data_IF_680906211485
#
_entry.id   IF_680906211485
#
_cell.length_a   1.000
_cell.length_b   1.000
_cell.length_c   1.000
_cell.angle_alpha   90.00
_cell.angle_beta   90.00
_cell.angle_gamma   90.00
#
_symmetry.space_group_name_H-M   'P 1'
#
loop_
_entity.id
_entity.type
_entity.pdbx_description
1 polymer ?
#
# COMPACT_ATOMS: atom_id res chain seq x y z
N UNK A 1 21.96 -8.20 3.09
CA UNK A 1 21.27 -7.16 2.17
C UNK A 1 20.60 -8.02 1.40
N UNK A 2 19.33 -7.92 2.11
CA UNK A 2 18.58 -8.79 0.76
C UNK A 2 17.44 -7.52 0.13
N UNK A 3 17.59 -8.39 -1.09
CA UNK A 3 17.10 -7.39 -2.49
C UNK A 3 15.41 -6.94 -2.86
N UNK A 4 15.33 -6.24 -3.04
CA UNK A 4 13.91 -5.69 -3.51
C UNK A 4 13.29 -7.37 -4.96
N UNK A 5 14.63 -7.97 -5.38
CA UNK A 5 13.82 -8.84 -6.32
C UNK A 5 14.96 -9.92 -6.23
N UNK A 6 14.58 -11.44 -6.62
CA UNK A 6 15.50 -12.93 -6.73
C UNK A 6 15.49 -13.15 -7.89
N UNK A 7 16.67 -13.61 -8.16
CA UNK A 7 16.93 -14.98 -9.52
C UNK A 7 16.60 -16.38 -9.27
N UNK A 8 15.34 -16.69 -10.24
CA UNK A 8 15.27 -18.32 -10.21
C UNK A 8 15.41 -18.90 -11.21
N UNK A 9 15.78 -20.19 -12.07
CA UNK A 9 15.59 -20.66 -12.65
C UNK A 9 14.42 -21.55 -12.64
N UNK A 10 13.81 -21.55 -14.04
CA UNK A 10 12.25 -21.60 -14.37
C UNK A 10 12.31 -22.35 -15.53
N UNK A 11 11.37 -23.14 -15.61
CA UNK A 11 10.91 -24.00 -16.81
C UNK A 11 9.45 -23.07 -17.66
N UNK A 12 10.02 -22.33 -18.73
CA UNK A 12 9.25 -21.65 -19.18
C UNK A 12 7.51 -22.68 -20.20
N UNK A 13 6.71 -23.14 -20.04
CA UNK A 13 5.79 -24.02 -20.89
C UNK A 13 4.58 -22.83 -21.76
N UNK A 14 5.35 -23.26 -23.56
CA UNK A 14 4.49 -22.65 -23.99
C UNK A 14 3.39 -23.58 -24.78
N UNK A 15 1.81 -23.04 -24.68
CA UNK A 15 0.95 -24.26 -24.87
C UNK A 15 0.86 -23.39 -26.28
N UNK A 16 0.49 -23.94 -27.80
CA UNK A 16 -0.21 -23.06 -28.83
C UNK A 16 -1.30 -23.63 -28.99
N UNK A 17 -2.13 -23.29 -28.89
CA UNK A 17 -3.42 -23.20 -29.31
C UNK A 17 -4.10 -23.69 -30.81
N UNK A 18 -4.46 -25.05 -30.87
CA UNK A 18 -4.88 -25.41 -31.97
C UNK A 18 -5.79 -24.52 -32.90
N UNK A 19 -5.36 -23.50 -34.15
CA UNK A 19 -6.43 -22.75 -34.88
C UNK A 19 -6.24 -21.35 -34.64
N UNK A 20 -5.04 -21.07 -35.06
CA UNK A 20 -4.83 -19.45 -35.94
C UNK A 20 -4.23 -19.32 -37.37
N UNK A 21 -4.18 -20.59 -37.66
CA UNK A 21 -3.65 -20.70 -39.16
C UNK A 21 -4.55 -21.51 -40.21
N UNK A 22 -5.10 -20.61 -40.90
CA UNK A 22 -6.42 -21.43 -41.67
C UNK A 22 -5.73 -22.69 -42.72
N UNK A 23 -5.26 -23.57 -42.34
CA UNK A 23 -4.94 -24.79 -43.29
C UNK A 23 -4.91 -25.87 -42.96
N UNK A 24 -5.92 -26.43 -42.98
CA UNK A 24 -6.50 -27.70 -42.84
C UNK A 24 -4.97 -29.26 -42.59
N UNK A 25 -4.60 -29.24 -42.00
CA UNK A 25 -3.38 -30.08 -41.20
C UNK A 25 -3.47 -30.58 -39.60
N UNK A 26 -4.23 -31.48 -39.77
CA UNK A 26 -4.50 -32.32 -38.00
C UNK A 26 -2.59 -31.91 -37.17
N UNK A 27 -2.36 -30.48 -36.77
CA UNK A 27 -1.48 -31.05 -35.50
C UNK A 27 -1.83 -30.33 -34.41
N UNK A 28 -1.96 -31.90 -33.63
CA UNK A 28 -2.08 -31.51 -32.18
C UNK A 28 -1.54 -29.83 -31.20
N UNK A 29 -2.33 -29.48 -30.19
CA UNK A 29 -1.55 -28.40 -29.60
C UNK A 29 -0.25 -28.61 -29.14
N UNK A 30 0.80 -27.61 -29.52
CA UNK A 30 2.32 -27.74 -29.75
C UNK A 30 2.45 -27.70 -28.25
N UNK A 31 3.39 -27.95 -27.82
CA UNK A 31 3.94 -27.44 -26.13
C UNK A 31 5.20 -27.38 -26.76
N UNK A 32 5.80 -26.30 -26.24
CA UNK A 32 7.27 -26.23 -25.82
C UNK A 32 7.56 -26.08 -24.47
N UNK A 33 8.88 -26.38 -24.42
CA UNK A 33 9.55 -25.42 -22.57
C UNK A 33 11.08 -25.76 -22.72
N UNK A 34 10.92 -24.69 -21.99
CA UNK A 34 12.76 -24.30 -22.02
C UNK A 34 12.98 -23.55 -21.24
N UNK A 35 14.38 -23.88 -21.07
CA UNK A 35 14.33 -23.52 -19.32
C UNK A 35 15.00 -21.58 -18.97
N UNK A 36 15.12 -21.13 -18.56
CA UNK A 36 15.18 -19.37 -18.38
C UNK A 36 15.34 -18.97 -17.13
N UNK A 37 16.10 -18.08 -16.72
CA UNK A 37 16.08 -17.04 -15.73
C UNK A 37 14.89 -16.61 -15.51
N UNK A 38 14.31 -16.30 -14.60
CA UNK A 38 13.05 -15.48 -14.04
C UNK A 38 13.29 -14.20 -12.69
N UNK A 39 12.97 -13.04 -12.92
CA UNK A 39 13.33 -12.44 -11.66
C UNK A 39 12.04 -12.29 -11.15
N UNK A 40 12.29 -12.83 -9.94
CA UNK A 40 11.17 -12.71 -8.61
C UNK A 40 10.78 -11.48 -7.56
N UNK A 41 9.92 -10.74 -7.35
CA UNK A 41 9.56 -9.83 -6.24
C UNK A 41 10.14 -10.50 -4.73
N UNK A 42 10.98 -9.26 -3.98
CA UNK A 42 11.64 -9.99 -2.83
C UNK A 42 10.76 -9.83 -1.92
N UNK A 43 10.05 -10.56 -1.31
CA UNK A 43 9.32 -11.08 -0.15
C UNK A 43 9.67 -11.24 1.58
N UNK A 44 10.08 -10.96 2.07
CA UNK A 44 10.70 -10.93 3.52
C UNK A 44 9.69 -10.77 4.78
N UNK A 45 9.73 -10.93 6.05
CA UNK A 45 9.27 -10.82 7.28
C UNK A 45 9.74 -9.44 7.40
N UNK A 46 9.02 -8.47 8.30
CA UNK A 46 9.39 -7.05 8.91
C UNK A 46 9.00 -7.00 10.45
N UNK A 47 9.44 -6.98 11.34
CA UNK A 47 9.00 -6.86 12.60
C UNK A 47 9.03 -5.57 12.79
N UNK A 48 8.05 -4.98 12.88
CA UNK A 48 7.71 -3.52 13.72
C UNK A 48 7.64 -3.36 15.62
N UNK A 49 8.61 -2.63 16.10
CA UNK A 49 8.87 -2.72 17.28
C UNK A 49 8.05 -1.21 17.25
N UNK A 50 7.75 -0.85 18.73
CA UNK A 50 7.49 0.41 19.53
C UNK A 50 8.26 0.50 21.09
N UNK A 51 9.04 1.40 21.22
CA UNK A 51 9.96 1.57 22.70
C UNK A 51 10.81 0.26 22.70
N UNK A 52 11.20 -0.34 22.11
CA UNK A 52 11.49 -2.10 22.42
C UNK A 52 10.52 -3.05 21.97
N UNK A 53 9.44 -2.77 22.02
CA UNK A 53 8.25 -3.80 22.66
C UNK A 53 7.48 -4.40 21.27
N UNK A 54 7.72 -5.45 20.80
CA UNK A 54 7.38 -6.05 19.58
C UNK A 54 5.75 -5.60 19.32
N UNK A 55 5.37 -4.62 18.31
CA UNK A 55 3.86 -4.35 18.28
C UNK A 55 3.65 -5.47 17.05
N UNK A 56 4.02 -5.89 15.53
CA UNK A 56 3.58 -6.62 14.41
C UNK A 56 4.69 -7.00 14.04
N UNK A 57 4.04 -8.27 12.80
CA UNK A 57 5.11 -8.69 11.91
C UNK A 57 4.14 -8.91 10.59
N UNK A 58 5.14 -8.02 9.53
CA UNK A 58 4.46 -8.09 8.62
C UNK A 58 5.25 -8.76 7.48
N UNK A 59 4.78 -9.20 6.58
CA UNK A 59 5.56 -9.38 4.72
C UNK A 59 5.78 -8.39 4.25
N UNK A 60 6.73 -8.27 3.74
CA UNK A 60 7.04 -6.98 2.53
C UNK A 60 8.17 -7.37 1.33
N UNK A 61 8.30 -6.16 0.52
CA UNK A 61 8.86 -6.02 -0.14
C UNK A 61 10.41 -5.55 0.47
N UNK A 62 11.28 -6.05 0.64
CA UNK A 62 12.32 -4.79 1.11
C UNK A 62 12.90 -3.60 0.47
N UNK A 63 13.02 -2.84 1.63
CA UNK A 63 13.29 -1.21 0.89
C UNK A 63 12.25 -0.11 1.10
N UNK A 64 12.76 0.74 1.84
CA UNK A 64 11.66 1.87 2.38
C UNK A 64 10.89 1.25 3.77
N UNK A 65 11.38 0.58 4.37
CA UNK A 65 10.75 -0.09 5.60
C UNK A 65 10.76 1.20 6.89
N UNK A 66 11.59 2.30 7.11
CA UNK A 66 10.97 3.12 7.91
C UNK A 66 10.28 3.53 7.56
N UNK A 67 9.76 4.17 6.25
CA UNK A 67 8.61 4.40 5.94
C UNK A 67 7.29 3.61 6.19
N UNK A 68 7.07 2.19 5.77
CA UNK A 68 6.26 1.12 6.09
C UNK A 68 5.71 1.26 7.54
N UNK A 69 6.95 1.24 8.52
CA UNK A 69 7.03 1.24 9.92
C UNK A 69 6.05 2.31 10.25
N UNK A 70 6.40 4.12 10.06
CA UNK A 70 5.93 5.40 10.43
C UNK A 70 4.07 4.96 9.98
N UNK A 71 4.37 4.65 8.67
CA UNK A 71 2.63 4.39 7.62
C UNK A 71 2.15 3.60 8.57
N UNK A 72 2.00 2.59 8.84
CA UNK A 72 1.61 1.57 9.79
C UNK A 72 1.11 2.45 11.00
N UNK A 73 1.71 2.98 11.81
CA UNK A 73 1.48 3.28 13.11
C UNK A 73 0.55 4.54 12.72
N UNK A 74 0.50 5.37 11.64
CA UNK A 74 -0.61 5.89 11.44
C UNK A 74 -1.77 5.43 11.20
N UNK A 75 -1.54 4.18 10.04
CA UNK A 75 -3.18 3.35 9.65
C UNK A 75 -3.52 2.47 10.92
N UNK A 76 -2.86 2.73 12.16
CA UNK A 76 -3.53 1.71 13.34
C UNK A 76 -3.85 3.20 14.60
N UNK A 77 -3.75 4.46 14.03
CA UNK A 77 -4.05 5.69 14.58
C UNK A 77 -3.08 5.64 15.96
N UNK A 78 -1.63 5.06 16.25
CA UNK A 78 -0.73 5.17 17.20
C UNK A 78 -0.42 6.41 17.26
N UNK A 79 0.17 6.64 16.08
CA UNK A 79 0.79 8.15 15.85
C UNK A 79 -0.11 9.16 14.52
N UNK A 80 0.03 10.54 14.67
CA UNK A 80 -0.70 11.21 13.86
C UNK A 80 0.45 12.31 12.99
N UNK A 81 1.51 12.60 13.03
CA UNK A 81 2.47 12.70 12.84
C UNK A 81 3.82 12.82 12.93
N UNK A 82 4.16 13.71 12.35
CA UNK A 82 6.48 13.50 12.81
C UNK A 82 6.62 14.21 13.91
N UNK A 83 5.82 14.68 14.92
CA UNK A 83 6.14 15.07 16.14
C UNK A 83 5.78 13.96 17.06
N UNK A 84 4.49 13.01 16.72
CA UNK A 84 4.72 11.95 17.38
C UNK A 84 5.46 10.67 17.74
N UNK A 85 6.67 11.13 16.93
CA UNK A 85 7.69 9.95 16.88
C UNK A 85 9.03 10.68 17.42
N UNK A 86 9.50 10.08 17.83
CA UNK A 86 11.14 10.88 18.47
C UNK A 86 12.19 10.20 17.91
N UNK A 87 12.41 8.95 17.42
CA UNK A 87 12.91 7.98 16.79
C UNK A 87 13.09 6.90 15.83
N UNK A 88 13.34 6.76 14.66
CA UNK A 88 13.16 5.17 14.60
C UNK A 88 14.67 5.02 13.72
N UNK A 89 14.90 3.37 14.11
CA UNK A 89 15.74 2.82 14.11
C UNK A 89 15.74 1.16 13.18
N UNK A 90 16.35 1.19 12.32
CA UNK A 90 16.24 -0.28 11.44
C UNK A 90 17.39 -0.68 12.23
N UNK A 91 17.24 -2.53 12.91
CA UNK A 91 18.05 -3.35 13.72
C UNK A 91 19.39 -3.54 12.89
N UNK A 92 20.41 -3.39 12.92
CA UNK A 92 21.47 -3.85 12.25
C UNK A 92 22.40 -5.02 13.27
N UNK A 93 21.79 -5.74 13.95
CA UNK A 93 22.02 -6.90 14.91
C UNK A 93 23.13 -6.38 16.09
N UNK A 94 23.23 -4.87 16.04
CA UNK A 94 24.39 -4.51 16.95
C UNK A 94 23.86 -3.28 17.74
N UNK A 95 23.00 -2.62 17.68
CA UNK A 95 22.10 -1.47 17.90
C UNK A 95 20.74 -1.98 18.71
N UNK A 96 20.10 -2.96 18.73
CA UNK A 96 19.27 -3.16 19.32
C UNK A 96 19.32 -3.75 20.48
N UNK A 97 18.81 -2.90 21.81
CA UNK A 97 19.73 -3.45 23.28
C UNK A 97 19.08 -4.46 23.92
N UNK A 98 18.88 -5.72 22.78
CA UNK A 98 18.33 -7.23 24.18
C UNK A 98 18.68 -8.10 22.91
N UNK A 99 19.91 -8.92 23.14
CA UNK A 99 20.27 -10.57 23.38
C UNK A 99 19.34 -11.70 22.77
N UNK A 100 20.06 -11.83 21.62
CA UNK A 100 20.10 -12.93 21.31
C UNK A 100 19.44 -12.92 18.80
N UNK A 101 19.42 -12.20 18.49
CA UNK A 101 19.07 -11.44 17.53
C UNK A 101 19.68 -12.87 16.51
N UNK A 102 18.67 -13.58 15.91
CA UNK A 102 19.59 -14.65 15.06
C UNK A 102 19.36 -13.30 13.19
N UNK A 103 20.86 -13.95 12.70
CA UNK A 103 20.75 -13.78 11.21
C UNK A 103 19.89 -13.13 10.51
N UNK A 104 18.37 -13.66 10.84
CA UNK A 104 17.45 -13.68 9.78
C UNK A 104 17.04 -11.99 10.23
N UNK A 105 16.99 -11.46 11.65
CA UNK A 105 16.13 -10.51 12.60
C UNK A 105 16.98 -9.26 11.95
N UNK A 106 18.31 -9.51 11.94
CA UNK A 106 19.34 -8.29 11.05
C UNK A 106 18.77 -8.06 9.62
N UNK A 107 18.36 -6.58 10.46
CA UNK A 107 17.96 -5.82 8.87
C UNK A 107 16.06 -6.07 8.67
N UNK A 108 15.33 -6.62 9.10
CA UNK A 108 14.34 -7.03 9.15
C UNK A 108 13.49 -6.94 10.53
N UNK A 109 13.92 -5.82 11.21
CA UNK A 109 13.17 -4.95 12.80
C UNK A 109 13.60 -3.54 12.48
N UNK A 110 12.31 -2.81 12.46
CA UNK A 110 12.26 -1.67 12.79
C UNK A 110 11.70 -1.44 14.23
N UNK A 111 12.90 -0.23 14.78
CA UNK A 111 11.86 0.15 16.49
C UNK A 111 12.10 1.59 15.83
N UNK A 112 10.88 2.05 16.64
CA UNK A 112 9.86 3.68 16.48
C UNK A 112 9.82 3.79 18.14
N UNK A 113 10.80 4.66 18.08
CA UNK A 113 11.06 5.30 19.42
C UNK A 113 9.74 6.78 19.55
N UNK A 114 8.54 6.79 20.48
CA UNK A 114 7.61 7.45 20.41
C UNK A 114 8.13 8.66 21.26
N UNK A 115 7.30 10.21 21.00
CA UNK A 115 7.39 10.91 21.48
C UNK A 115 7.02 11.07 23.16
N UNK A 116 7.70 11.50 23.80
CA UNK A 116 6.75 12.08 25.36
C UNK A 116 5.37 12.03 25.39
N UNK A 117 4.30 11.18 25.77
CA UNK A 117 3.02 11.39 25.95
C UNK A 117 2.53 10.60 24.99
N UNK A 118 3.16 10.05 23.73
CA UNK A 118 1.96 9.19 23.08
C UNK A 118 2.44 7.82 23.72
N UNK A 119 1.57 6.76 23.80
CA UNK A 119 0.92 5.98 23.96
C UNK A 119 0.25 5.19 23.20
N UNK A 120 1.05 3.48 23.26
CA UNK A 120 0.17 2.45 22.45
C UNK A 120 -0.91 1.75 23.33
N UNK A 121 -2.25 2.12 22.68
CA UNK A 121 -3.23 1.53 23.29
C UNK A 121 -3.23 0.01 23.69
N UNK A 122 -3.57 -0.07 25.08
CA UNK A 122 -3.48 -1.83 25.18
C UNK A 122 -3.90 -2.73 24.49
N UNK A 123 -5.27 -2.51 23.57
CA UNK A 123 -5.50 -3.26 22.77
C UNK A 123 -4.35 -3.54 21.22
N UNK A 124 -3.98 -2.44 20.72
CA UNK A 124 -2.79 -2.68 19.48
C UNK A 124 -1.88 -3.35 20.01
N UNK A 125 -1.42 -3.76 21.37
CA UNK A 125 -0.23 -4.64 21.35
C UNK A 125 -0.79 -5.91 21.38
N UNK A 126 -0.67 -6.65 19.29
CA UNK A 126 -1.37 -8.14 19.37
C UNK A 126 0.48 -8.67 18.75
N UNK A 127 0.61 -9.67 19.04
CA UNK A 127 1.82 -10.45 18.58
C UNK A 127 1.06 -11.65 17.40
N UNK A 128 0.60 -10.27 16.15
CA UNK A 128 -0.13 -11.59 14.94
C UNK A 128 0.75 -11.55 14.18
N UNK A 129 1.36 -12.27 13.25
CA UNK A 129 2.10 -12.25 11.87
C UNK A 129 0.31 -12.43 11.06
N UNK A 130 0.39 -10.47 10.68
CA UNK A 130 -0.01 -10.34 9.99
C UNK A 130 -0.14 -10.39 8.36
N UNK A 131 -1.04 -11.72 7.87
CA UNK A 131 -0.63 -12.30 6.74
C UNK A 131 -0.91 -11.17 5.51
N UNK A 132 -0.41 -10.47 4.85
CA UNK A 132 -0.53 -9.80 3.40
C UNK A 132 -1.79 -9.72 2.88
N UNK A 133 -2.71 -10.54 3.20
CA UNK A 133 -3.65 -11.24 2.54
C UNK A 133 -5.10 -10.00 3.49
N UNK A 134 -4.92 -9.59 4.81
CA UNK A 134 -6.47 -9.37 5.31
C UNK A 134 -5.85 -8.31 6.62
N UNK A 135 -5.75 -7.34 6.40
CA UNK A 135 -5.25 -6.48 7.63
C UNK A 135 -6.52 -6.27 8.92
N UNK A 136 -7.36 -7.12 9.13
CA UNK A 136 -8.81 -6.98 9.78
C UNK A 136 -8.35 -8.00 10.52
N UNK A 137 -7.38 -9.14 10.84
CA UNK A 137 -6.99 -10.08 11.80
C UNK A 137 -6.33 -9.80 12.69
N UNK A 138 -6.98 -9.02 13.65
CA UNK A 138 -6.39 -8.49 15.09
C UNK A 138 -7.19 -7.79 15.81
N UNK A 139 -8.45 -6.76 14.89
CA UNK A 139 -9.01 -6.12 15.88
C UNK A 139 -10.31 -6.76 16.37
N UNK A 140 -10.92 -6.66 17.79
CA UNK A 140 -11.68 -7.44 18.63
C UNK A 140 -13.17 -7.05 18.09
N UNK A 141 -13.31 -5.31 18.34
CA UNK A 141 -14.67 -5.27 17.98
C UNK A 141 -15.04 -4.23 16.76
N UNK A 142 -16.49 -4.29 16.08
CA UNK A 142 -16.38 -3.24 14.82
C UNK A 142 -16.29 -1.49 15.24
N UNK A 143 -16.05 -1.44 16.45
CA UNK A 143 -16.06 -0.36 17.38
C UNK A 143 -14.65 0.26 16.89
N UNK A 144 -13.71 -0.85 17.21
CA UNK A 144 -12.10 -0.57 17.28
C UNK A 144 -11.56 -0.38 15.59
N UNK A 145 -11.97 -0.64 14.71
CA UNK A 145 -12.01 -0.57 13.08
C UNK A 145 -12.51 0.46 12.68
N UNK A 146 -13.09 1.52 13.21
CA UNK A 146 -13.78 2.52 12.55
C UNK A 146 -13.10 4.13 13.87
N UNK A 147 -12.10 4.52 13.11
CA UNK A 147 -11.38 5.34 13.31
C UNK A 147 -11.62 6.35 12.31
N UNK A 148 -12.19 7.91 12.90
CA UNK A 148 -12.39 8.70 12.19
C UNK A 148 -11.10 10.10 12.25
N UNK A 149 -10.88 10.78 11.26
CA UNK A 149 -9.79 11.52 11.11
C UNK A 149 -10.11 12.76 12.09
N UNK A 150 -9.28 13.03 12.60
CA UNK A 150 -9.35 14.50 13.49
C UNK A 150 -9.93 16.05 12.70
N UNK A 151 -10.15 16.11 11.71
CA UNK A 151 -11.05 17.16 10.73
C UNK A 151 -11.19 15.84 9.53
N UNK A 152 -12.48 16.57 9.59
CA UNK A 152 -13.55 16.01 8.46
C UNK A 152 -12.61 16.32 6.87
N UNK A 153 -12.91 15.13 6.13
CA UNK A 153 -12.23 15.48 4.89
C UNK A 153 -12.95 16.29 4.15
N UNK A 154 -14.15 16.08 4.58
CA UNK A 154 -15.37 16.81 3.57
C UNK A 154 -15.14 18.51 3.63
N UNK A 155 -14.20 19.07 4.32
CA UNK A 155 -13.84 20.66 4.33
C UNK A 155 -13.02 20.68 3.39
N UNK A 156 -11.93 19.64 2.53
CA UNK A 156 -11.34 19.75 1.87
C UNK A 156 -12.26 20.15 0.54
N UNK A 157 -12.03 21.14 -0.31
CA UNK A 157 -12.64 21.94 -1.59
C UNK A 157 -12.32 21.98 -2.99
N UNK A 158 -10.61 20.63 -2.79
CA UNK A 158 -10.25 20.25 -4.34
C UNK A 158 -11.06 19.69 -4.85
N UNK A 159 -10.99 19.85 -5.97
CA UNK A 159 -11.50 19.15 -6.85
C UNK A 159 -10.99 18.42 -8.54
N UNK A 160 -10.99 17.54 -8.63
CA UNK A 160 -9.98 16.66 -9.75
C UNK A 160 -11.04 16.64 -10.86
N UNK A 161 -9.95 17.23 -12.12
CA UNK A 161 -10.78 17.04 -13.55
C UNK A 161 -10.75 15.36 -13.79
N UNK A 162 -11.81 14.98 -14.60
CA UNK A 162 -11.70 13.88 -14.97
C UNK A 162 -10.80 13.11 -15.88
N UNK A 163 -10.42 14.01 -16.71
CA UNK A 163 -9.19 13.61 -17.98
C UNK A 163 -7.96 13.38 -16.62
N UNK A 164 -7.24 14.20 -15.95
CA UNK A 164 -6.53 14.24 -14.56
C UNK A 164 -6.64 13.00 -14.36
N UNK A 165 -7.56 12.18 -13.63
CA UNK A 165 -7.86 11.07 -12.99
C UNK A 165 -7.31 9.68 -13.66
N UNK A 166 -8.13 10.04 -14.71
CA UNK A 166 -8.26 9.15 -15.70
C UNK A 166 -6.49 8.81 -16.53
N UNK A 167 -5.97 9.85 -16.39
CA UNK A 167 -4.64 9.94 -16.91
C UNK A 167 -3.11 9.18 -15.77
N UNK A 168 -3.83 8.97 -13.94
CA UNK A 168 -3.21 8.75 -13.27
C UNK A 168 -3.05 6.89 -13.21
N UNK A 169 -3.61 6.35 -13.61
CA UNK A 169 -3.04 4.12 -13.62
C UNK A 169 -1.68 4.53 -14.79
N UNK A 170 -1.73 5.13 -15.83
CA UNK A 170 -0.68 5.17 -16.90
C UNK A 170 0.65 5.56 -16.19
N UNK A 171 0.52 7.00 -15.40
CA UNK A 171 1.66 7.69 -14.53
C UNK A 171 2.08 6.61 -13.74
N UNK A 172 1.11 6.10 -12.60
CA UNK A 172 1.76 4.44 -11.82
C UNK A 172 1.97 3.63 -12.45
N UNK A 173 1.99 3.36 -13.53
CA UNK A 173 2.70 2.17 -14.16
C UNK A 173 3.62 2.77 -15.00
N UNK A 174 3.91 3.90 -15.42
CA UNK A 174 5.56 4.47 -15.69
C UNK A 174 6.26 4.15 -14.77
N UNK A 175 5.44 4.26 -13.48
CA UNK A 175 6.50 4.31 -12.59
C UNK A 175 6.87 2.68 -11.17
N UNK A 176 6.39 1.90 -12.05
CA UNK A 176 6.49 0.87 -11.46
C UNK A 176 7.57 0.16 -11.76
N UNK A 177 8.94 0.43 -11.22
CA UNK A 177 10.26 -0.47 -11.81
C UNK A 177 10.25 -1.81 -11.23
N UNK A 178 9.78 -2.24 -10.23
CA UNK A 178 10.14 -3.70 -9.79
C UNK A 178 9.26 -4.34 -10.21
N UNK A 179 7.91 -3.96 -10.25
CA UNK A 179 6.44 -4.44 -11.01
C UNK A 179 7.33 -4.58 -12.50
N UNK A 180 7.40 -4.04 -13.39
CA UNK A 180 8.16 -4.01 -14.68
C UNK A 180 8.88 -5.25 -14.95
N UNK A 181 9.74 -5.48 -13.80
CA UNK A 181 10.80 -6.62 -14.16
C UNK A 181 10.09 -8.14 -13.59
N UNK A 182 9.44 -8.04 -12.66
CA UNK A 182 9.00 -9.17 -11.70
C UNK A 182 7.25 -9.54 -12.11
N UNK A 183 6.44 -8.71 -12.50
CA UNK A 183 5.13 -8.74 -12.63
C UNK A 183 4.70 -9.01 -10.70
N UNK A 184 5.21 -9.17 -10.03
CA UNK A 184 4.83 -9.53 -8.90
C UNK A 184 4.30 -8.92 -7.73
N UNK A 185 4.53 -7.63 -7.75
CA UNK A 185 4.13 -6.48 -6.94
C UNK A 185 2.69 -5.43 -7.22
N UNK A 186 2.25 -4.91 -5.94
CA UNK A 186 1.27 -3.61 -5.98
C UNK A 186 2.45 -2.53 -5.85
N UNK A 187 1.07 -1.62 -6.30
CA UNK A 187 1.90 -0.05 -6.03
C UNK A 187 0.83 1.14 -5.66
N UNK A 188 1.42 1.91 -4.58
CA UNK A 188 0.87 2.74 -4.30
C UNK A 188 1.34 3.99 -4.97
N UNK A 189 0.52 5.11 -5.76
CA UNK A 189 0.88 5.84 -6.00
C UNK A 189 0.04 7.51 -5.60
N UNK A 190 0.79 8.68 -4.83
CA UNK A 190 -0.28 9.52 -4.72
C UNK A 190 0.46 10.84 -5.27
N UNK A 191 -0.36 11.80 -5.83
CA UNK A 191 -0.49 12.47 -6.77
C UNK A 191 -1.44 14.12 -6.61
N UNK A 192 -0.30 14.64 -6.64
CA UNK A 192 -1.43 16.25 -6.42
C UNK A 192 -2.34 16.10 -7.30
N UNK A 193 -3.47 17.49 -7.23
CA UNK A 193 -4.81 17.37 -7.93
C UNK A 193 -4.67 17.88 -9.46
N UNK A 194 -3.47 18.75 -10.04
CA UNK A 194 -3.05 18.78 -11.16
C UNK A 194 -2.59 16.92 -11.58
N UNK A 195 -2.23 16.16 -11.00
CA UNK A 195 -1.88 15.01 -11.57
C UNK A 195 -0.40 14.72 -11.65
N UNK A 196 -0.01 15.42 -10.89
CA UNK A 196 1.51 15.21 -10.65
C UNK A 196 2.12 14.27 -9.77
N UNK A 197 2.80 13.57 -10.29
CA UNK A 197 3.85 12.33 -9.04
C UNK A 197 4.06 12.59 -8.34
N UNK A 198 3.49 12.91 -6.98
CA UNK A 198 4.71 13.16 -5.83
C UNK A 198 5.66 12.41 -5.06
N UNK A 199 4.72 10.65 -5.23
CA UNK A 199 5.37 9.10 -4.34
C UNK A 199 4.74 8.01 -5.17
N UNK A 200 6.07 7.27 -5.33
CA UNK A 200 5.44 6.01 -5.26
C UNK A 200 6.24 5.05 -4.62
N UNK A 201 5.30 3.58 -4.31
CA UNK A 201 6.06 2.97 -3.64
C UNK A 201 5.19 1.41 -4.51
N UNK A 202 6.09 0.90 -4.15
CA UNK A 202 5.86 -1.02 -4.54
C UNK A 202 6.26 -2.10 -3.67
N UNK A 203 4.93 -2.96 -3.25
CA UNK A 203 5.19 -3.85 -1.67
C UNK A 203 4.54 -5.05 -2.59
N UNK A 204 4.99 -6.47 -2.39
CA UNK A 204 4.02 -7.34 -2.67
C UNK A 204 2.43 -7.14 -1.58
N UNK A 205 2.86 -6.38 -0.74
CA UNK A 205 1.11 -6.29 0.01
C UNK A 205 0.80 -4.83 -0.38
N UNK A 206 -0.65 -4.84 -0.79
CA UNK A 206 -1.16 -4.07 -1.46
C UNK A 206 -1.24 -2.88 -0.32
N UNK A 207 -1.67 -2.83 1.96
CA UNK A 207 -1.28 -2.21 2.45
C UNK A 207 -0.32 -1.80 2.87
N UNK A 208 1.01 -2.67 2.29
CA UNK A 208 2.30 -1.68 2.83
C UNK A 208 2.55 -0.81 1.95
N UNK A 209 2.30 -1.22 0.65
CA UNK A 209 2.55 -0.01 -0.36
C UNK A 209 1.72 1.30 -0.04
N UNK A 210 0.53 1.43 0.39
CA UNK A 210 -0.04 2.43 0.95
C UNK A 210 0.45 3.45 2.31
N UNK A 211 1.03 1.97 3.16
CA UNK A 211 1.81 2.79 4.71
C UNK A 211 3.15 3.07 4.27
N UNK A 212 3.33 2.58 2.93
CA UNK A 212 4.96 3.07 2.96
C UNK A 212 5.05 4.76 2.22
N UNK A 213 3.61 4.85 1.41
CA UNK A 213 3.16 6.55 0.94
C UNK A 213 3.03 7.19 2.56
N UNK A 214 1.84 6.54 3.10
CA UNK A 214 1.71 7.55 4.36
C UNK A 214 3.01 7.81 5.15
N UNK A 215 4.03 6.54 5.37
CA UNK A 215 4.62 6.88 6.55
C UNK A 215 6.44 7.98 5.60
N UNK A 216 5.91 7.98 4.20
CA UNK A 216 7.23 9.05 3.32
C UNK A 216 6.72 10.17 3.78
N UNK A 217 5.19 10.20 3.85
CA UNK A 217 4.71 11.57 3.73
C UNK A 217 4.85 12.09 5.88
N UNK A 218 5.11 10.69 6.58
CA UNK A 218 5.09 11.07 7.86
C UNK A 218 6.60 11.86 8.04
N UNK A 219 7.47 11.02 7.50
CA UNK A 219 8.89 11.42 7.39
C UNK A 219 9.23 13.19 6.87
N UNK A 220 8.27 13.32 6.27
CA UNK A 220 8.11 14.49 5.22
C UNK A 220 7.75 15.79 5.64
N UNK A 221 6.93 15.34 7.21
CA UNK A 221 6.44 16.52 7.98
C UNK A 221 4.72 17.03 6.95
N UNK A 222 4.74 16.18 6.08
CA UNK A 222 3.41 16.48 4.84
C UNK A 222 1.97 16.18 5.45
N UNK A 223 1.64 15.69 6.47
CA UNK A 223 0.29 14.91 6.51
C UNK A 223 -0.08 16.21 7.36
N UNK A 224 -1.50 16.83 7.04
CA UNK A 224 -2.36 15.93 6.44
C UNK A 224 -2.07 16.08 5.07
N UNK A 225 -2.33 15.18 3.89
CA UNK A 225 -2.32 14.80 2.38
C UNK A 225 -3.66 15.51 1.94
N UNK A 226 -3.78 17.22 2.52
CA UNK A 226 -4.64 17.58 1.88
C UNK A 226 -4.49 17.84 0.34
N UNK A 227 -5.89 17.90 -0.60
CA UNK A 227 -4.78 18.11 -2.17
C UNK A 227 -4.70 17.06 -2.74
N UNK A 228 -4.38 15.82 -2.33
CA UNK A 228 -3.83 15.02 -2.93
C UNK A 228 -5.05 13.71 -3.46
N UNK A 229 -4.84 13.01 -4.20
CA UNK A 229 -5.05 11.91 -4.89
C UNK A 229 -4.14 10.61 -4.57
N UNK A 230 -4.82 9.48 -4.03
CA UNK A 230 -4.00 8.43 -3.98
C UNK A 230 -4.24 7.41 -4.82
N UNK A 231 -3.92 6.58 -5.70
CA UNK A 231 -4.08 5.98 -6.64
C UNK A 231 -3.62 4.86 -6.24
N UNK A 232 -4.56 2.87 -6.27
CA UNK A 232 -3.75 2.13 -5.57
C UNK A 232 -3.79 0.99 -7.11
N UNK A 233 -2.94 0.27 -7.25
CA UNK A 233 -3.13 -0.71 -8.28
C UNK A 233 -4.03 -1.81 -7.81
N UNK A 234 -4.68 -2.29 -6.85
CA UNK A 234 -5.63 -3.54 -6.82
C UNK A 234 -6.97 -2.66 -6.24
N UNK A 235 -7.53 -3.45 -5.65
CA UNK A 235 -9.19 -3.16 -4.80
C UNK A 235 -8.74 -2.16 -4.05
N UNK A 236 -9.86 -1.72 -4.05
CA UNK A 236 -9.87 -0.23 -2.64
C UNK A 236 -10.78 -1.56 -1.29
N UNK A 237 -9.64 -1.72 -0.49
CA UNK A 237 -10.36 -2.16 0.82
C UNK A 237 -10.88 -1.58 1.72
N UNK A 238 -11.57 -1.48 2.62
CA UNK A 238 -11.91 -1.02 3.87
C UNK A 238 -10.92 -0.42 4.43
N UNK A 239 -9.47 -1.03 4.86
CA UNK A 239 -8.33 -0.60 5.48
C UNK A 239 -7.52 0.48 4.41
N UNK A 240 -7.76 0.42 3.45
CA UNK A 240 -7.15 1.29 2.36
C UNK A 240 -7.70 2.66 2.64
N UNK A 241 -9.07 2.68 2.93
CA UNK A 241 -9.77 3.77 2.69
C UNK A 241 -9.42 4.52 4.27
N UNK A 242 -9.32 3.84 5.14
CA UNK A 242 -9.43 4.09 6.66
C UNK A 242 -7.84 4.64 6.62
N UNK A 243 -6.75 3.91 6.14
CA UNK A 243 -5.26 4.41 6.15
C UNK A 243 -5.54 5.45 5.37
N UNK A 244 -6.49 6.15 3.68
CA UNK A 244 -6.10 7.57 3.41
C UNK A 244 -6.66 8.29 4.46
N UNK A 245 -8.13 7.88 5.10
CA UNK A 245 -9.07 9.03 5.61
C UNK A 245 -7.54 9.72 6.33
N UNK A 246 -7.46 8.32 7.78
CA UNK A 246 -6.00 8.95 8.75
C UNK A 246 -5.09 9.62 8.42
N UNK A 247 -4.86 9.42 6.75
CA UNK A 247 -3.29 10.51 6.05
C UNK A 247 -4.12 12.00 5.75
N UNK A 248 -6.00 12.05 5.95
CA UNK A 248 -5.96 13.31 5.42
C UNK A 248 -6.06 13.73 4.01
N UNK A 249 -5.94 12.13 3.15
CA UNK A 249 -6.22 12.38 1.51
C UNK A 249 -7.80 12.18 1.63
N UNK A 250 -8.12 13.26 0.75
CA UNK A 250 -9.42 13.78 -0.04
C UNK A 250 -10.17 12.80 -0.81
N UNK A 251 -9.22 12.17 -1.71
CA UNK A 251 -9.76 10.99 -2.83
C UNK A 251 -8.54 9.74 -2.53
N UNK A 252 -8.88 8.08 -2.92
CA UNK A 252 -8.90 7.36 -3.32
C UNK A 252 -9.45 6.49 -4.34
N UNK A 253 -8.43 6.29 -4.88
CA UNK A 253 -8.71 5.74 -6.14
C UNK A 253 -8.23 4.61 -6.65
N UNK A 254 -9.03 3.47 -7.23
CA UNK A 254 -8.55 1.99 -7.40
C UNK A 254 -8.48 2.02 -9.01
N UNK A 255 -8.01 0.90 -9.19
CA UNK A 255 -7.77 0.16 -10.43
C UNK A 255 -8.91 -0.16 -10.85
N UNK A 256 -9.21 -1.75 -9.33
CA UNK A 256 -10.76 -2.36 -9.09
C UNK A 256 -11.51 -1.86 -8.89
N UNK A 257 -12.22 -2.69 -8.03
CA UNK A 257 -13.14 -2.86 -7.53
C UNK A 257 -13.07 -2.37 -5.79
N UNK A 258 -13.94 -1.36 -5.15
CA UNK A 258 -14.47 -0.80 -3.67
C UNK A 258 -14.88 -2.51 -3.00
N UNK A 259 -14.93 -2.37 -2.13
CA UNK A 259 -15.93 -3.40 -1.09
C UNK A 259 -16.49 -2.24 -0.49
N UNK A 260 -18.07 -3.24 -0.36
CA UNK A 260 -18.95 -2.04 0.42
C UNK A 260 -19.22 -1.55 1.61
N UNK A 261 -17.98 -2.31 2.58
CA UNK A 261 -17.78 -1.23 3.79
C UNK A 261 -16.59 -0.56 3.37
N UNK A 262 -15.84 -0.33 2.61
CA UNK A 262 -14.88 0.46 1.98
C UNK A 262 -15.78 1.85 1.37
N UNK A 263 -16.76 1.87 0.36
CA UNK A 263 -17.79 2.62 0.01
C UNK A 263 -18.54 3.35 1.16
N UNK A 264 -18.99 2.59 2.64
CA UNK A 264 -19.89 3.06 3.61
C UNK A 264 -19.19 3.86 4.71
N UNK A 265 -17.69 3.48 4.84
CA UNK A 265 -16.70 4.09 5.54
C UNK A 265 -16.26 6.09 4.66
N UNK A 266 -16.26 5.57 3.50
CA UNK A 266 -15.79 6.01 2.20
C UNK A 266 -16.73 7.41 2.39
N UNK A 267 -18.00 7.62 2.70
CA UNK A 267 -19.06 8.11 2.86
C UNK A 267 -19.16 8.91 4.21
N UNK A 268 -19.15 7.90 5.10
CA UNK A 268 -19.38 8.59 6.45
C UNK A 268 -18.02 10.07 6.87
N UNK A 269 -16.66 9.23 6.22
CA UNK A 269 -15.24 10.16 6.39
C UNK A 269 -15.61 11.26 5.25
N UNK A 270 -16.40 11.63 4.53
CA UNK A 270 -16.39 12.29 3.27
C UNK A 270 -15.33 12.51 2.48
N UNK A 271 -14.59 11.00 2.20
CA UNK A 271 -13.86 10.94 1.30
C UNK A 271 -13.99 10.39 -0.21
N UNK A 272 -14.08 10.75 -1.08
CA UNK A 272 -14.19 10.45 -2.61
C UNK A 272 -13.75 8.67 -3.05
N UNK A 273 -14.53 8.41 -3.40
CA UNK A 273 -13.96 7.05 -3.63
C UNK A 273 -14.02 6.55 -5.01
N UNK A 274 -12.85 6.31 -5.64
CA UNK A 274 -13.06 6.41 -7.17
C UNK A 274 -12.54 4.98 -7.42
N UNK A 275 -13.58 4.06 -8.02
CA UNK A 275 -13.02 2.23 -8.21
C UNK A 275 -13.14 2.61 -9.65
N UNK A 276 -12.39 1.41 -10.20
CA UNK A 276 -12.50 1.00 -11.62
C UNK A 276 -11.86 1.83 -12.90
N UNK A 277 -11.24 2.21 -11.91
CA UNK A 277 -10.40 3.81 -12.83
C UNK A 277 -9.04 2.87 -13.71
N UNK A 278 -9.62 2.87 -15.12
CA UNK A 278 -8.78 2.18 -16.33
C UNK A 278 -9.21 2.86 -17.42
N UNK A 279 -8.52 2.74 -18.02
CA UNK A 279 -8.43 3.65 -19.66
C UNK A 279 -9.07 5.08 -19.47
N UNK A 280 -10.13 5.06 -20.03
CA UNK A 280 -11.02 6.51 -20.02
C UNK A 280 -12.22 6.24 -19.21
N UNK A 281 -12.53 5.12 -18.57
CA UNK A 281 -13.55 5.23 -18.05
C UNK A 281 -12.95 4.72 -16.13
N UNK A 282 -13.99 5.25 -15.10
CA UNK A 282 -13.83 5.41 -13.35
C UNK A 282 -15.31 5.47 -13.45
N UNK A 283 -15.67 4.48 -12.17
CA UNK A 283 -16.89 4.78 -11.02
C UNK A 283 -16.68 5.66 -9.97
N UNK A 284 -17.54 6.24 -9.50
CA UNK A 284 -17.01 7.36 -8.48
C UNK A 284 -18.12 6.26 -7.51
N UNK A 285 -18.41 6.26 -6.25
CA UNK A 285 -18.65 5.43 -5.36
C UNK A 285 -19.54 6.73 -4.24
N UNK A 286 -18.44 7.02 -3.80
CA UNK A 286 -18.80 8.43 -2.68
C UNK A 286 -17.80 9.80 -3.20
N UNK A 287 -18.48 11.07 -2.71
CA UNK A 287 -17.81 12.42 -3.18
C UNK A 287 -18.29 13.21 -4.36
N UNK A 288 -18.80 12.79 -4.99
CA UNK A 288 -18.84 12.93 -6.47
C UNK A 288 -18.56 14.54 -6.94
N UNK A 289 -18.32 15.40 -5.56
CA UNK A 289 -18.51 16.79 -5.67
C UNK A 289 -17.46 17.19 -6.06
N UNK A 290 -16.06 16.18 -5.82
CA UNK A 290 -14.47 16.54 -5.61
C UNK A 290 -14.49 16.00 -7.27
N UNK A 291 -15.31 15.82 -8.14
CA UNK A 291 -15.31 15.42 -9.77
C UNK A 291 -15.69 16.04 -10.48
N UNK A 292 -15.01 16.98 -10.83
CA UNK A 292 -15.52 17.92 -12.05
C UNK A 292 -16.52 17.62 -13.51
N UNK A 293 -17.41 16.31 -13.05
CA UNK A 293 -18.12 16.38 -14.21
C UNK A 293 -19.28 17.54 -14.70
N UNK A 294 -19.33 17.55 -16.31
CA UNK A 294 -20.11 18.23 -16.27
C UNK A 294 -21.86 18.22 -15.91
N UNK A 295 -22.33 19.35 -15.66
CA UNK A 295 -23.97 19.15 -15.18
C UNK A 295 -24.56 18.21 -16.51
#
# INVERSE_FOLDING_TARGET
MSGRTARRRVLRVTVRGAGQDGAAGAHGAGVTASARADLLAGEEPLGIRVDGTALTMTMRTPGDDVELAAGFLVGEAIVRGRDDIAGMKVCDGTSCGHLDHTADEIGNIVDVALAAGVTVAAGARRNFMTTSACGVCGKTSIDDICVLPQAPLSADGTVFAPATLAALPGKLREAQRVFSSTGGLHAAGLFSAAGELLAVREDVGRHNAVDKIVGWAVLQDKLPLAGCALLVSGRASFELVQKAVLAGIPLLAAVSAPSSLAAELAEEAGLTLVGFLRGQSMNVYTGANRVAVPA
#
